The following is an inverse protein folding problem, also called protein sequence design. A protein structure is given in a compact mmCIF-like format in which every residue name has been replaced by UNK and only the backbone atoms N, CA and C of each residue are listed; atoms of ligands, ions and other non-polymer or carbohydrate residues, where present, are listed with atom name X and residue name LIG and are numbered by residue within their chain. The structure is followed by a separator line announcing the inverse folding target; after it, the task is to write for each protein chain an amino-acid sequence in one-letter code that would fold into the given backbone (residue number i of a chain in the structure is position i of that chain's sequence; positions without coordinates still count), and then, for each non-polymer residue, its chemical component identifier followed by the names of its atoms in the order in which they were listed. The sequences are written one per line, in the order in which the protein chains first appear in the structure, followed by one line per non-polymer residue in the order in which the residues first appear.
data_IF_978121261053
#
_entry.id   IF_978121261053
#
_cell.length_a   1.000
_cell.length_b   1.000
_cell.length_c   1.000
_cell.angle_alpha   90.00
_cell.angle_beta   90.00
_cell.angle_gamma   90.00
#
_symmetry.space_group_name_H-M   'P 1'
#
loop_
_entity.id
_entity.type
_entity.pdbx_description
1 polymer ?
#
# COMPACT_ATOMS: atom_id res chain seq x y z
N UNK A 1 2.76 10.48 -1.77
CA UNK A 1 3.82 9.92 -3.00
C UNK A 1 3.69 8.44 -2.58
N UNK A 2 4.11 7.72 -1.17
CA UNK A 2 4.21 6.86 -1.56
C UNK A 2 2.99 5.52 -0.74
N UNK A 3 2.33 6.30 -0.65
CA UNK A 3 0.46 5.72 -0.36
C UNK A 3 0.17 5.55 -1.38
N UNK A 4 -0.04 6.22 -2.31
CA UNK A 4 -0.95 7.11 -3.66
C UNK A 4 0.27 5.62 -4.51
N UNK A 5 1.33 5.56 -4.79
CA UNK A 5 1.95 4.71 -5.44
C UNK A 5 1.79 3.04 -5.11
N UNK A 6 1.91 3.14 -4.19
CA UNK A 6 1.04 1.50 -3.89
C UNK A 6 -0.50 0.83 -4.05
N UNK A 7 -1.31 2.22 -3.98
CA UNK A 7 -2.35 2.20 -4.44
C UNK A 7 -2.65 2.18 -6.13
N UNK A 8 -1.51 3.09 -6.43
CA UNK A 8 -1.87 2.95 -8.19
C UNK A 8 -1.20 1.43 -8.80
N UNK A 9 -0.53 0.94 -8.26
CA UNK A 9 0.17 -0.27 -8.67
C UNK A 9 -0.63 -1.39 -8.09
N UNK A 10 -1.34 -1.42 -7.33
CA UNK A 10 -2.22 -2.16 -6.77
C UNK A 10 -3.96 -2.57 -7.91
N UNK A 11 -4.00 -1.20 -7.81
CA UNK A 11 -4.88 -0.97 -9.13
C UNK A 11 -4.85 -1.24 -10.64
N UNK A 12 -3.59 -1.31 -11.16
CA UNK A 12 -3.23 -1.90 -12.23
C UNK A 12 -2.78 -2.83 -12.28
N UNK A 13 -2.19 -3.82 -11.36
CA UNK A 13 -2.18 -5.33 -11.10
C UNK A 13 -3.90 -5.83 -11.29
N UNK A 14 -4.12 -4.99 -10.88
CA UNK A 14 -5.81 -5.54 -10.24
C UNK A 14 -6.54 -5.86 -11.82
N UNK A 15 -6.59 -4.61 -12.69
CA UNK A 15 -7.10 -4.44 -14.01
C UNK A 15 -6.17 -5.10 -14.53
N UNK A 16 -4.44 -5.27 -14.70
CA UNK A 16 -3.67 -6.84 -15.76
C UNK A 16 -4.91 -8.40 -15.09
N UNK A 17 -4.96 -8.68 -14.16
CA UNK A 17 -4.92 -10.03 -13.75
C UNK A 17 -6.68 -9.98 -14.05
N UNK A 18 -7.52 -8.61 -14.01
CA UNK A 18 -8.82 -8.85 -14.64
C UNK A 18 -9.19 -9.31 -16.10
N UNK A 19 -8.29 -8.38 -17.29
CA UNK A 19 -7.73 -8.47 -18.35
C UNK A 19 -7.35 -10.00 -18.45
N UNK A 20 -6.50 -10.60 -17.86
CA UNK A 20 -5.71 -11.97 -18.20
C UNK A 20 -6.81 -13.28 -18.24
N UNK A 21 -7.69 -12.65 -17.49
CA UNK A 21 -9.03 -13.71 -17.09
C UNK A 21 -10.03 -13.72 -18.21
N UNK A 22 -10.00 -12.84 -18.94
CA UNK A 22 -11.07 -11.92 -20.00
C UNK A 22 -10.36 -12.74 -21.16
N UNK A 23 -9.34 -12.67 -20.97
CA UNK A 23 -8.60 -13.60 -22.52
C UNK A 23 -8.22 -14.72 -22.20
N UNK A 24 -7.81 -15.04 -21.46
CA UNK A 24 -8.06 -16.83 -21.37
C UNK A 24 -9.33 -17.20 -21.39
N UNK A 25 -10.34 -16.48 -20.69
CA UNK A 25 -11.93 -17.32 -21.57
C UNK A 25 -12.30 -17.25 -22.57
N UNK A 26 -11.80 -16.01 -23.55
CA UNK A 26 -11.61 -15.55 -25.07
C UNK A 26 -11.29 -16.62 -25.75
N UNK A 27 -9.41 -16.98 -25.41
CA UNK A 27 -8.92 -17.64 -26.31
C UNK A 27 -9.43 -19.39 -26.38
N UNK A 28 -10.15 -19.88 -25.12
CA UNK A 28 -10.53 -20.94 -24.58
C UNK A 28 -12.00 -21.13 -25.52
N UNK A 29 -12.57 -20.13 -25.43
CA UNK A 29 -13.79 -20.13 -26.49
C UNK A 29 -14.02 -20.08 -28.02
N UNK A 30 -12.67 -19.20 -28.77
CA UNK A 30 -12.31 -19.81 -29.79
C UNK A 30 -11.72 -20.97 -30.56
N UNK A 31 -10.71 -21.86 -29.52
CA UNK A 31 -10.67 -23.13 -29.79
C UNK A 31 -11.36 -24.01 -29.83
N UNK A 32 -12.40 -23.87 -28.98
CA UNK A 32 -13.72 -24.42 -28.34
C UNK A 32 -14.92 -24.44 -30.07
N UNK A 33 -14.57 -23.36 -30.53
CA UNK A 33 -15.39 -23.20 -31.53
C UNK A 33 -14.86 -23.66 -32.86
N UNK A 34 -13.48 -23.32 -33.19
CA UNK A 34 -12.74 -23.94 -33.90
C UNK A 34 -12.39 -25.59 -33.79
N UNK A 35 -13.07 -26.16 -33.24
CA UNK A 35 -13.09 -27.54 -32.97
C UNK A 35 -12.08 -28.02 -32.41
N UNK A 36 -10.93 -27.49 -32.40
CA UNK A 36 -9.67 -28.17 -31.77
C UNK A 36 -9.70 -28.60 -30.07
N UNK A 37 -10.47 -28.06 -29.63
CA UNK A 37 -10.84 -28.51 -27.86
C UNK A 37 -12.53 -29.31 -28.23
N UNK A 38 -12.47 -30.36 -27.42
CA UNK A 38 -13.92 -30.71 -26.84
C UNK A 38 -14.18 -29.87 -26.08
N UNK A 39 -15.50 -29.91 -25.68
CA UNK A 39 -16.22 -28.91 -24.41
C UNK A 39 -15.47 -29.19 -22.90
N UNK A 40 -14.94 -30.41 -22.91
CA UNK A 40 -14.48 -31.29 -21.74
C UNK A 40 -13.14 -30.80 -21.47
N UNK A 41 -12.33 -30.41 -22.51
CA UNK A 41 -11.02 -30.47 -22.68
C UNK A 41 -11.20 -28.52 -22.70
N UNK A 42 -12.09 -27.85 -23.09
CA UNK A 42 -11.72 -27.00 -22.79
C UNK A 42 -12.07 -25.97 -21.58
N UNK A 43 -13.03 -26.74 -20.58
CA UNK A 43 -13.11 -26.43 -19.58
C UNK A 43 -11.93 -27.11 -18.29
N UNK A 44 -11.40 -28.04 -18.21
CA UNK A 44 -10.50 -28.50 -17.99
C UNK A 44 -9.13 -27.56 -17.95
N UNK A 45 -9.07 -27.22 -19.23
CA UNK A 45 -7.60 -26.03 -19.42
C UNK A 45 -8.18 -24.44 -18.59
N UNK A 46 -9.57 -24.05 -19.02
CA UNK A 46 -10.26 -23.09 -18.39
C UNK A 46 -9.77 -23.10 -16.98
N UNK A 47 -9.84 -24.30 -16.31
CA UNK A 47 -10.13 -24.40 -14.91
C UNK A 47 -8.39 -24.11 -14.65
N UNK A 48 -7.61 -25.15 -14.91
CA UNK A 48 -6.26 -25.20 -15.20
C UNK A 48 -5.76 -23.57 -15.25
N UNK A 49 -5.80 -22.58 -15.69
CA UNK A 49 -5.15 -21.50 -16.62
C UNK A 49 -5.71 -20.26 -15.70
N UNK A 50 -7.22 -20.35 -15.06
CA UNK A 50 -7.73 -19.53 -13.94
C UNK A 50 -6.79 -19.68 -12.68
N UNK A 51 -6.72 -20.96 -12.22
CA UNK A 51 -6.13 -21.43 -10.89
C UNK A 51 -4.99 -20.36 -11.05
N UNK A 52 -4.36 -21.01 -11.90
CA UNK A 52 -2.88 -20.03 -12.19
C UNK A 52 -2.50 -18.59 -12.03
N UNK A 53 -3.48 -18.27 -12.76
CA UNK A 53 -3.65 -16.80 -12.90
C UNK A 53 -4.45 -15.83 -11.52
N UNK A 54 -4.78 -17.31 -10.58
CA UNK A 54 -5.54 -16.96 -9.17
C UNK A 54 -4.33 -17.01 -8.35
N UNK A 55 -3.67 -17.65 -8.49
CA UNK A 55 -2.37 -18.09 -7.30
C UNK A 55 -0.99 -16.97 -7.32
N UNK A 56 -0.79 -16.11 -8.97
CA UNK A 56 -0.04 -14.93 -9.32
C UNK A 56 -0.68 -13.91 -8.36
N UNK A 57 -1.81 -13.71 -8.76
CA UNK A 57 -2.71 -12.53 -7.83
C UNK A 57 -2.79 -12.73 -6.15
N UNK A 58 -2.77 -13.91 -5.93
CA UNK A 58 -2.58 -13.86 -4.30
C UNK A 58 -1.02 -13.80 -4.05
N UNK A 59 0.04 -14.18 -4.55
CA UNK A 59 1.56 -13.93 -4.27
C UNK A 59 1.79 -12.56 -4.69
N UNK A 60 1.28 -11.77 -5.94
CA UNK A 60 1.04 -10.23 -5.62
C UNK A 60 0.39 -9.58 -4.28
N UNK A 61 -0.59 -9.99 -4.15
CA UNK A 61 -1.24 -9.11 -3.04
C UNK A 61 -0.47 -9.54 -1.63
N UNK A 62 -0.11 -10.70 -1.44
CA UNK A 62 0.47 -11.00 -0.28
C UNK A 62 2.31 -10.09 -0.18
N UNK A 63 2.95 -10.06 -1.76
CA UNK A 63 3.78 -9.30 -1.87
C UNK A 63 3.53 -7.68 -1.40
N UNK A 64 2.48 -6.89 -2.15
CA UNK A 64 1.86 -5.87 -1.65
C UNK A 64 1.92 -5.63 -0.44
N UNK A 65 0.98 -6.35 0.83
CA UNK A 65 0.64 -6.64 1.55
C UNK A 65 2.03 -5.96 2.75
N UNK A 66 3.15 -6.89 2.27
CA UNK A 66 4.40 -7.03 3.52
C UNK A 66 5.02 -6.04 3.38
N UNK A 67 5.40 -5.19 1.73
CA UNK A 67 5.87 -3.97 1.79
C UNK A 67 5.21 -3.41 2.26
N UNK A 68 4.08 -2.92 1.91
CA UNK A 68 3.16 -1.83 2.67
C UNK A 68 3.31 -1.60 4.44
N UNK A 69 3.28 -2.99 5.02
CA UNK A 69 3.82 -2.97 6.50
C UNK A 69 4.66 -2.52 6.97
N UNK A 70 5.97 -2.86 5.99
CA UNK A 70 7.14 -2.46 5.82
C UNK A 70 7.35 -1.09 6.27
N UNK A 71 7.20 -0.20 5.15
CA UNK A 71 7.27 0.74 5.40
C UNK A 71 6.17 1.90 5.95
N UNK A 72 4.81 1.27 6.21
CA UNK A 72 4.25 2.23 7.45
C UNK A 72 4.89 1.61 8.78
N UNK A 73 5.66 0.45 8.91
CA UNK A 73 6.82 0.34 10.77
C UNK A 73 7.54 1.66 10.34
N UNK A 74 8.11 1.49 9.25
CA UNK A 74 8.96 3.07 9.30
C UNK A 74 8.82 4.46 9.43
N UNK A 75 7.99 4.56 8.48
CA UNK A 75 6.86 5.73 9.04
C UNK A 75 6.22 5.99 10.02
N UNK A 76 5.40 5.08 10.97
CA UNK A 76 5.40 5.35 12.50
C UNK A 76 6.37 5.36 13.21
N UNK A 77 7.83 4.52 13.33
CA UNK A 77 8.67 5.01 14.02
C UNK A 77 9.44 6.67 13.74
N UNK A 78 9.44 7.21 12.84
CA UNK A 78 9.63 8.38 12.35
C UNK A 78 8.87 9.44 12.95
N UNK A 79 7.26 9.18 12.93
CA UNK A 79 6.55 9.83 13.24
C UNK A 79 6.42 10.18 15.19
N UNK A 80 6.82 8.81 15.54
CA UNK A 80 6.75 8.84 17.20
C UNK A 80 8.09 9.34 17.55
N UNK A 81 9.76 9.54 16.82
CA UNK A 81 10.90 10.15 16.73
C UNK A 81 10.31 11.81 17.12
N UNK A 82 9.52 12.37 16.17
CA UNK A 82 9.71 13.78 15.52
C UNK A 82 8.40 14.08 16.67
N UNK A 83 7.46 13.37 16.94
CA UNK A 83 6.52 13.79 18.19
C UNK A 83 7.40 13.77 19.34
N UNK A 84 8.32 13.52 19.91
CA UNK A 84 9.18 13.57 20.71
C UNK A 84 9.80 14.48 21.19
N UNK A 85 10.69 14.77 19.96
CA UNK A 85 11.23 15.87 19.55
C UNK A 85 10.50 17.41 19.81
N UNK A 86 9.50 17.61 18.82
CA UNK A 86 8.36 18.28 18.98
C UNK A 86 7.69 18.64 20.89
N UNK A 87 7.59 17.76 21.46
CA UNK A 87 7.00 17.94 22.81
C UNK A 87 8.42 18.32 23.52
N UNK A 88 9.50 18.30 23.34
CA UNK A 88 11.02 18.22 23.93
C UNK A 88 11.01 19.77 23.79
N UNK A 89 10.94 20.25 22.42
CA UNK A 89 11.39 21.62 21.95
C UNK A 89 10.16 22.81 22.94
N UNK A 90 8.55 22.16 21.92
CA UNK A 90 7.74 22.70 23.36
C UNK A 90 7.70 23.18 24.47
N UNK A 91 8.43 22.18 25.57
CA UNK A 91 8.82 22.13 27.09
C UNK A 91 9.73 22.98 27.04
N UNK A 92 11.02 22.70 26.40
CA UNK A 92 12.15 24.09 26.50
C UNK A 92 11.51 25.43 26.07
N UNK A 93 10.59 25.73 25.33
CA UNK A 93 10.26 27.32 24.80
C UNK A 93 9.33 27.48 26.09
N UNK A 94 8.81 27.06 26.63
CA UNK A 94 7.75 27.06 27.84
C UNK A 94 7.97 27.79 28.60
N UNK A 95 9.46 26.70 29.20
CA UNK A 95 10.26 27.42 30.11
C UNK A 95 11.30 28.85 29.72
N UNK A 96 11.64 28.79 28.49
CA UNK A 96 12.11 29.75 27.95
C UNK A 96 11.39 31.29 28.30
N UNK A 97 10.09 30.96 27.98
CA UNK A 97 9.25 32.49 27.82
C UNK A 97 9.07 32.78 29.61
N UNK A 98 8.66 31.76 30.31
CA UNK A 98 8.78 31.81 31.72
C UNK A 98 9.80 32.41 32.60
N UNK A 99 11.31 31.81 32.06
CA UNK A 99 11.87 32.83 32.55
C UNK A 99 12.41 34.44 31.89
N UNK A 100 12.15 34.45 30.46
CA UNK A 100 11.91 36.00 30.05
C UNK A 100 11.18 36.51 30.88
N UNK A 101 9.87 36.14 31.30
CA UNK A 101 8.49 37.24 31.77
C UNK A 101 8.77 37.64 33.44
N UNK A 102 9.75 36.65 34.38
CA UNK A 102 10.09 36.78 35.13
C UNK A 102 11.09 37.74 35.00
N UNK A 103 11.98 37.70 34.56
CA UNK A 103 12.99 38.82 33.96
C UNK A 103 12.73 40.59 34.05
N UNK A 104 11.12 40.57 32.69
CA UNK A 104 10.70 41.55 32.43
C UNK A 104 9.99 42.32 34.06
N UNK A 105 9.39 41.56 34.32
CA UNK A 105 8.49 41.56 35.62
C UNK A 105 9.59 42.23 37.02
N UNK A 106 10.87 41.48 36.99
CA UNK A 106 11.68 42.15 38.22
C UNK A 106 12.21 43.67 37.38
N UNK A 107 12.42 44.28 36.39
CA UNK A 107 12.87 45.07 35.96
C UNK A 107 12.10 45.95 36.01
N UNK A 108 10.61 46.11 35.62
CA UNK A 108 9.74 46.97 35.56
C UNK A 108 9.13 47.59 36.86
N UNK A 109 9.81 47.05 38.27
CA UNK A 109 9.74 47.42 39.20
C UNK A 109 10.81 48.55 39.58
N UNK A 110 11.90 48.63 39.50
CA UNK A 110 12.76 49.79 39.62
C UNK A 110 12.24 50.94 38.46
#
# INVERSE_FOLDING_TARGET
MLLDFFRKTANMGLKIVAGLKYEVKSSIRALEKEGLLSKRQAENLAKRLLNEVNMERKAFQKFMTVEINKELKKAKKVVKSGAKKFSSAVKNCHKKVKKTQRRVKKRGKK
#
